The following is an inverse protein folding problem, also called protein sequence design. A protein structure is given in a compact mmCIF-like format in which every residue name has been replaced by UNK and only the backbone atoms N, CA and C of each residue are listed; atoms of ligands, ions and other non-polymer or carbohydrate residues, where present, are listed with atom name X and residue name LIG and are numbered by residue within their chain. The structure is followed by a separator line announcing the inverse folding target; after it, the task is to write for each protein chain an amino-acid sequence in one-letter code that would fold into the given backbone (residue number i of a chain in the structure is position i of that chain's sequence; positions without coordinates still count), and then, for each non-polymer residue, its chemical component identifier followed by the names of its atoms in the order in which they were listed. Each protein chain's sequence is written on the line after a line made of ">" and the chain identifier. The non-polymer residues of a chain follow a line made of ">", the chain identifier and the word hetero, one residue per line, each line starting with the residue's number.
data_IF_374796015267
#
_entry.id   IF_374796015267
#
_cell.length_a   1.000
_cell.length_b   1.000
_cell.length_c   1.000
_cell.angle_alpha   90.00
_cell.angle_beta   90.00
_cell.angle_gamma   90.00
#
_symmetry.space_group_name_H-M   'P 1'
#
loop_
_entity.id
_entity.type
_entity.pdbx_description
1 polymer ?
#
# COMPACT_ATOMS: atom_id res chain seq x y z
N UNK A 1 -25.67 6.95 18.15
CA UNK A 1 -26.77 7.55 17.42
C UNK A 1 -26.50 7.21 16.36
N UNK A 2 -27.19 6.57 15.46
CA UNK A 2 -27.92 5.93 14.06
C UNK A 2 -28.22 7.66 13.78
N UNK A 3 -27.41 8.02 13.10
CA UNK A 3 -27.82 9.07 11.80
C UNK A 3 -28.24 8.67 10.78
N UNK A 4 -29.73 8.91 9.81
CA UNK A 4 -29.88 8.77 8.41
C UNK A 4 -28.96 9.18 7.92
N UNK A 5 -27.34 9.61 7.98
CA UNK A 5 -26.39 9.71 7.07
C UNK A 5 -25.88 8.44 6.67
N UNK A 6 -26.34 8.71 5.09
CA UNK A 6 -25.42 7.80 4.02
C UNK A 6 -24.27 7.64 3.80
N UNK A 7 -22.77 7.37 3.91
CA UNK A 7 -21.61 7.18 3.37
C UNK A 7 -21.24 5.72 3.13
N UNK A 8 -20.20 6.10 2.24
CA UNK A 8 -18.85 5.03 1.45
C UNK A 8 -17.80 4.27 2.68
N UNK A 9 -17.99 3.79 2.54
CA UNK A 9 -16.39 2.67 3.14
C UNK A 9 -16.41 1.73 2.30
N UNK A 10 -15.05 1.54 2.26
CA UNK A 10 -14.11 0.22 2.29
C UNK A 10 -14.88 -0.77 2.99
N UNK A 11 -15.31 -1.54 1.85
CA UNK A 11 -15.54 -3.13 2.61
C UNK A 11 -14.60 -4.07 2.72
N UNK A 12 -14.68 -4.81 4.10
CA UNK A 12 -14.03 -5.70 3.92
C UNK A 12 -13.93 -7.13 3.61
N UNK A 13 -13.42 -7.95 3.39
CA UNK A 13 -13.83 -9.00 3.11
C UNK A 13 -14.50 -9.47 3.94
N UNK A 14 -15.29 -10.52 3.16
CA UNK A 14 -16.56 -11.25 3.89
C UNK A 14 -17.55 -10.13 4.27
N UNK A 15 -17.50 -9.23 4.38
CA UNK A 15 -18.98 -7.98 4.54
C UNK A 15 -20.16 -8.57 4.31
N UNK A 16 -21.07 -8.64 4.50
CA UNK A 16 -22.31 -9.13 4.04
C UNK A 16 -23.61 -7.87 4.10
N UNK A 17 -24.43 -7.97 3.14
CA UNK A 17 -25.47 -6.73 3.27
C UNK A 17 -26.87 -6.85 4.63
N UNK A 18 -26.78 -5.70 5.58
CA UNK A 18 -27.39 -5.81 6.48
C UNK A 18 -26.53 -6.43 8.10
N UNK A 19 -25.37 -6.57 7.78
CA UNK A 19 -24.11 -6.92 8.90
C UNK A 19 -24.06 -5.13 9.53
N UNK A 20 -24.34 -5.04 10.89
CA UNK A 20 -24.47 -3.73 11.39
C UNK A 20 -22.65 -3.62 12.25
N UNK A 21 -21.82 -2.46 11.65
CA UNK A 21 -20.89 -1.90 11.54
C UNK A 21 -20.96 -0.91 12.67
N UNK A 22 -20.10 -0.60 13.26
CA UNK A 22 -20.17 -0.31 14.51
C UNK A 22 -18.30 0.43 14.40
N UNK A 23 -18.33 1.90 15.09
CA UNK A 23 -17.16 2.62 15.06
C UNK A 23 -17.15 2.67 16.93
N UNK A 24 -16.32 1.83 17.12
CA UNK A 24 -16.35 1.70 18.73
C UNK A 24 -15.11 1.57 19.78
N UNK A 25 -15.02 1.53 20.75
CA UNK A 25 -13.99 0.12 21.59
C UNK A 25 -13.41 -1.39 20.96
N UNK A 26 -15.01 -1.90 20.56
CA UNK A 26 -14.79 -2.97 20.52
C UNK A 26 -15.36 -3.37 19.48
N UNK A 27 -15.27 -4.38 18.66
CA UNK A 27 -15.21 -4.78 17.48
C UNK A 27 -14.95 -6.11 16.78
N UNK A 28 -15.78 -6.82 16.01
CA UNK A 28 -15.62 -7.94 14.90
C UNK A 28 -14.83 -7.21 13.53
N UNK A 29 -14.64 -8.37 12.54
CA UNK A 29 -14.37 -8.33 11.33
C UNK A 29 -15.15 -7.27 10.52
N UNK A 30 -14.82 -5.94 9.82
CA UNK A 30 -15.70 -5.09 9.57
C UNK A 30 -15.86 -3.88 10.56
N UNK A 31 -15.47 -3.49 11.38
CA UNK A 31 -15.43 -2.97 12.58
C UNK A 31 -14.31 -1.73 12.62
N UNK A 32 -14.50 -0.57 12.42
CA UNK A 32 -13.25 0.40 12.94
C UNK A 32 -12.87 0.81 14.67
N UNK A 33 -11.73 0.60 14.86
CA UNK A 33 -11.44 1.02 16.30
C UNK A 33 -9.99 1.34 16.14
N UNK A 34 -9.55 1.89 17.21
CA UNK A 34 -8.19 2.68 17.64
C UNK A 34 -7.15 1.45 17.88
N UNK A 35 -6.15 1.73 17.65
CA UNK A 35 -5.00 0.10 17.93
C UNK A 35 -4.95 0.21 19.09
N UNK A 36 -5.11 0.99 20.32
CA UNK A 36 -4.65 0.58 21.21
C UNK A 36 -5.47 -0.95 21.83
N UNK A 37 -6.86 -1.00 21.30
CA UNK A 37 -8.06 -1.81 22.05
C UNK A 37 -8.14 -3.13 21.29
N UNK A 38 -7.17 -2.95 19.95
CA UNK A 38 -7.11 -4.07 18.87
C UNK A 38 -5.85 -5.04 19.82
N UNK A 39 -6.42 -6.39 19.19
CA UNK A 39 -5.72 -7.40 20.21
C UNK A 39 -3.77 -7.49 18.83
N UNK A 40 -3.41 -7.80 19.85
CA UNK A 40 -2.11 -8.39 19.17
C UNK A 40 -2.27 -9.47 18.29
N UNK A 41 -1.46 -9.27 16.79
CA UNK A 41 -1.37 -10.39 15.80
C UNK A 41 -2.93 -10.23 14.89
N UNK A 42 -3.81 -9.14 15.42
CA UNK A 42 -4.73 -9.01 14.70
C UNK A 42 -4.67 -8.67 13.23
N UNK A 43 -5.30 -9.10 11.54
CA UNK A 43 -5.24 -8.44 10.74
C UNK A 43 -6.24 -7.52 10.39
N UNK A 44 -5.61 -6.58 10.25
CA UNK A 44 -6.29 -4.87 10.16
C UNK A 44 -5.96 -3.72 8.47
N UNK A 45 -6.90 -3.17 8.72
CA UNK A 45 -6.73 -2.59 7.48
C UNK A 45 -7.06 -1.00 7.21
N UNK A 46 -7.21 -0.54 6.25
CA UNK A 46 -7.36 1.02 5.84
C UNK A 46 -7.23 1.99 7.53
N UNK A 47 -6.21 2.34 7.57
CA UNK A 47 -4.93 2.20 8.62
C UNK A 47 -4.70 3.78 8.53
N UNK A 48 -5.04 4.74 9.86
CA UNK A 48 -4.55 6.32 9.74
C UNK A 48 -3.49 6.12 9.86
N UNK A 49 -2.96 7.60 9.27
CA UNK A 49 -1.44 8.20 9.50
C UNK A 49 -0.96 8.71 10.46
N UNK A 50 -2.10 9.32 10.85
CA UNK A 50 -1.74 10.51 12.68
C UNK A 50 -3.35 10.27 12.97
N UNK A 51 -3.53 10.16 14.32
CA UNK A 51 -4.67 10.24 14.56
C UNK A 51 -6.06 11.19 13.99
N UNK A 52 -6.96 10.72 13.55
CA UNK A 52 -7.85 11.66 13.08
C UNK A 52 -7.95 12.09 11.79
N UNK A 53 -6.61 11.58 10.78
CA UNK A 53 -6.55 12.16 9.80
C UNK A 53 -7.09 10.98 8.49
N UNK A 54 -8.09 10.20 9.44
CA UNK A 54 -8.39 9.28 8.10
C UNK A 54 -7.66 8.07 7.44
N UNK A 55 -8.18 7.38 6.97
CA UNK A 55 -7.74 6.04 6.91
C UNK A 55 -6.55 6.31 5.24
N UNK A 56 -5.25 6.09 5.42
CA UNK A 56 -3.90 6.14 3.99
C UNK A 56 -3.50 5.16 3.95
N UNK A 57 -2.53 4.45 4.80
CA UNK A 57 -2.32 2.92 4.61
C UNK A 57 -3.24 1.89 4.17
N UNK A 58 -2.49 0.66 3.84
CA UNK A 58 -3.59 -0.57 3.41
C UNK A 58 -4.97 -0.11 3.12
N UNK A 59 -5.11 0.22 1.69
CA UNK A 59 -6.29 0.48 1.36
C UNK A 59 -6.60 -0.48 0.13
N UNK A 60 -5.63 -0.91 -0.52
CA UNK A 60 -5.47 -1.82 -1.93
C UNK A 60 -6.41 -3.22 -1.79
N UNK A 61 -7.01 -3.64 -2.68
CA UNK A 61 -7.93 -4.34 -2.93
C UNK A 61 -7.55 -5.86 -2.61
N UNK A 62 -7.82 -6.32 -1.59
CA UNK A 62 -6.75 -7.85 -0.65
C UNK A 62 -5.76 -7.46 0.00
N UNK A 63 -5.69 -6.10 0.35
CA UNK A 63 -4.44 -5.61 0.85
C UNK A 63 -4.82 -6.02 2.42
N UNK A 64 -4.01 -6.54 3.81
CA UNK A 64 -3.96 -6.16 5.29
C UNK A 64 -2.43 -5.79 5.68
N UNK A 65 -2.65 -6.03 6.85
CA UNK A 65 -1.71 -5.43 7.92
C UNK A 65 -1.80 -6.24 8.78
N UNK A 66 -0.69 -6.97 9.70
CA UNK A 66 -0.96 -7.45 10.72
C UNK A 66 -0.57 -6.52 11.64
N UNK A 67 -0.99 -5.76 13.18
CA UNK A 67 -0.67 -5.63 14.57
C UNK A 67 0.06 -6.13 15.08
N UNK A 68 1.89 -6.30 15.14
CA UNK A 68 3.00 -6.94 15.85
C UNK A 68 2.41 -7.00 17.59
N UNK A 69 3.08 -5.83 17.76
CA UNK A 69 2.82 -5.40 19.01
C UNK A 69 2.68 -4.00 19.88
N UNK A 70 1.83 -3.60 20.67
CA UNK A 70 1.54 -2.13 21.08
C UNK A 70 2.44 -1.88 22.46
N UNK A 71 3.41 -0.67 22.30
CA UNK A 71 3.89 -0.31 23.56
C UNK A 71 2.90 1.17 24.14
N UNK A 72 2.10 0.82 25.51
CA UNK A 72 1.32 1.56 26.14
C UNK A 72 1.65 3.14 26.58
N UNK A 73 3.08 2.27 26.89
CA UNK A 73 4.25 3.92 27.74
C UNK A 73 4.67 4.36 26.81
N UNK A 74 4.82 4.55 25.78
CA UNK A 74 5.28 4.77 24.33
C UNK A 74 3.82 5.48 23.28
N UNK A 75 2.86 5.26 23.52
CA UNK A 75 2.05 5.03 22.82
C UNK A 75 1.83 4.79 21.15
N UNK A 76 3.10 3.71 21.11
CA UNK A 76 3.40 3.15 19.90
C UNK A 76 2.69 2.49 19.36
N UNK A 77 2.20 2.03 18.28
CA UNK A 77 2.14 0.69 18.03
C UNK A 77 2.75 0.20 16.21
N UNK A 78 3.66 -1.23 16.66
CA UNK A 78 4.08 -1.74 15.42
C UNK A 78 3.52 -2.90 14.68
N UNK A 79 3.27 -2.23 13.28
CA UNK A 79 2.10 -2.58 12.65
C UNK A 79 3.43 -3.42 11.37
N UNK A 80 3.04 -4.56 11.08
CA UNK A 80 3.88 -5.24 9.97
C UNK A 80 3.07 -4.85 8.94
N UNK A 81 3.48 -4.10 8.09
CA UNK A 81 2.60 -3.56 6.42
C UNK A 81 2.42 -4.39 5.33
N UNK A 82 1.71 -4.30 4.38
CA UNK A 82 1.67 -5.59 3.74
C UNK A 82 3.19 -5.67 2.53
N UNK A 83 3.73 -4.42 2.58
CA UNK A 83 5.15 -4.31 1.57
C UNK A 83 5.96 -5.22 2.05
N UNK A 84 5.68 -5.67 3.21
CA UNK A 84 6.83 -6.67 4.25
C UNK A 84 7.41 -5.65 5.10
N UNK A 85 7.62 -3.73 5.44
CA UNK A 85 8.03 -3.33 6.31
C UNK A 85 7.23 -3.22 7.72
N UNK A 86 7.92 -3.34 9.14
CA UNK A 86 7.20 -2.83 10.18
C UNK A 86 7.50 -1.44 10.37
N UNK A 87 6.42 -0.52 10.37
CA UNK A 87 5.97 0.62 10.98
C UNK A 87 5.32 0.72 12.13
N UNK A 88 5.50 2.29 12.85
CA UNK A 88 5.30 2.67 13.35
C UNK A 88 4.40 3.98 13.48
N UNK A 89 3.03 3.73 14.58
CA UNK A 89 2.17 3.98 14.50
C UNK A 89 1.90 5.01 15.65
N UNK A 90 0.65 5.85 15.68
CA UNK A 90 0.12 6.53 17.23
C UNK A 90 -0.94 5.54 17.86
N UNK A 91 -1.02 4.73 18.98
CA UNK A 91 -1.92 4.00 19.16
C UNK A 91 -3.37 4.11 19.59
N UNK A 92 -3.25 5.85 19.23
CA UNK A 92 -4.91 6.43 18.94
C UNK A 92 -5.08 6.82 17.69
N UNK A 93 -4.46 6.00 16.72
CA UNK A 93 -4.63 6.11 15.28
C UNK A 93 -6.18 4.65 14.99
N UNK A 94 -6.62 4.72 14.12
CA UNK A 94 -8.03 4.06 13.77
C UNK A 94 -7.63 3.08 12.50
N UNK A 95 -8.15 1.99 12.89
CA UNK A 95 -7.90 0.90 12.06
C UNK A 95 -9.27 0.00 11.69
N UNK A 96 -9.63 -0.70 10.67
CA UNK A 96 -10.61 -1.69 10.08
C UNK A 96 -9.88 -3.00 10.49
N UNK A 97 -10.51 -3.96 11.30
CA UNK A 97 -10.22 -5.26 11.07
C UNK A 97 -10.75 -6.29 10.21
N UNK A 98 -10.04 -6.77 10.31
CA UNK A 98 -10.06 -7.77 8.48
C UNK A 98 -9.03 -6.76 7.53
N UNK A 99 -9.22 -7.84 6.28
CA UNK A 99 -8.88 -7.83 4.88
C UNK A 99 -8.97 -6.85 4.00
N UNK A 100 -9.23 -6.16 3.25
CA UNK A 100 -9.92 -5.26 2.10
C UNK A 100 -10.53 -6.62 1.15
N UNK A 101 -11.70 -6.19 0.69
CA UNK A 101 -12.25 -6.92 -0.20
C UNK A 101 -11.63 -6.97 -1.77
N UNK A 102 -12.44 -7.93 -2.31
CA UNK A 102 -11.35 -8.27 -3.55
C UNK A 102 -9.79 -8.88 -3.36
N UNK A 103 -9.92 -9.87 -2.69
CA UNK A 103 -8.53 -10.68 -3.17
C UNK A 103 -8.02 -11.13 -4.84
N UNK A 104 -9.06 -10.99 -5.12
CA UNK A 104 -8.79 -11.29 -6.22
C UNK A 104 -8.65 -10.83 -7.69
N UNK A 105 -8.25 -9.65 -6.91
CA UNK A 105 -8.26 -8.49 -8.04
C UNK A 105 -6.12 -8.76 -8.71
N UNK A 106 -5.92 -9.80 -7.49
CA UNK A 106 -4.17 -9.93 -8.49
C UNK A 106 -4.38 -10.93 -9.32
N UNK A 107 -5.48 -11.59 -9.51
CA UNK A 107 -5.40 -12.87 -11.15
C UNK A 107 -6.33 -12.29 -11.94
N UNK A 108 -6.59 -10.86 -12.13
CA UNK A 108 -7.17 -10.55 -13.33
C UNK A 108 -6.38 -10.13 -14.31
N UNK A 109 -6.39 -11.20 -15.67
CA UNK A 109 -5.90 -10.73 -16.85
C UNK A 109 -6.89 -9.90 -17.81
N UNK A 110 -5.93 -9.19 -18.14
CA UNK A 110 -6.39 -7.81 -19.31
C UNK A 110 -6.78 -8.25 -20.36
N UNK A 111 -6.28 -9.46 -21.19
CA UNK A 111 -6.58 -10.20 -22.41
C UNK A 111 -6.42 -9.35 -23.24
N UNK A 112 -7.14 -8.07 -23.44
CA UNK A 112 -6.88 -7.25 -24.52
C UNK A 112 -6.20 -6.07 -24.62
N UNK A 113 -5.51 -5.31 -25.53
CA UNK A 113 -5.17 -4.18 -25.44
C UNK A 113 -6.00 -3.03 -25.08
N UNK A 114 -7.07 -2.97 -25.93
CA UNK A 114 -7.97 -1.99 -25.72
C UNK A 114 -8.36 -1.76 -23.94
N UNK A 115 -8.20 -2.98 -23.44
CA UNK A 115 -8.91 -2.79 -22.06
C UNK A 115 -8.01 -2.24 -21.23
N UNK A 116 -6.06 -2.32 -21.43
CA UNK A 116 -5.83 -1.35 -20.39
C UNK A 116 -6.05 0.19 -20.86
N UNK A 117 -6.62 0.49 -22.21
CA UNK A 117 -7.12 2.24 -22.18
C UNK A 117 -8.10 2.15 -21.30
N UNK A 118 -9.46 1.52 -21.56
CA UNK A 118 -10.49 1.61 -20.66
C UNK A 118 -9.64 2.01 -19.47
N UNK A 119 -8.77 1.60 -18.72
CA UNK A 119 -8.09 2.18 -17.51
C UNK A 119 -7.48 3.26 -17.08
N UNK A 120 -7.58 3.77 -18.97
CA UNK A 120 -6.70 5.16 -18.94
C UNK A 120 -5.16 4.98 -19.11
N UNK A 121 -4.30 3.82 -19.04
CA UNK A 121 -2.97 3.46 -18.92
C UNK A 121 -3.22 3.40 -20.73
N UNK A 122 -2.10 4.59 -20.74
CA UNK A 122 -1.34 4.65 -22.25
C UNK A 122 -0.24 3.78 -22.42
N UNK A 123 -0.43 3.77 -24.12
CA UNK A 123 0.90 2.93 -24.35
C UNK A 123 2.34 3.85 -24.05
N UNK A 124 3.58 2.76 -23.19
CA UNK A 124 4.33 3.05 -22.72
C UNK A 124 5.75 2.54 -24.17
N UNK A 125 6.05 3.20 -24.72
CA UNK A 125 7.39 3.06 -25.53
C UNK A 125 9.32 3.20 -24.94
N UNK A 126 9.81 1.83 -25.44
CA UNK A 126 10.78 1.51 -25.00
C UNK A 126 11.68 2.00 -25.16
N UNK A 127 13.18 2.38 -24.00
CA UNK A 127 13.82 3.29 -24.14
C UNK A 127 14.88 2.43 -25.11
N UNK A 128 14.86 1.52 -25.43
CA UNK A 128 15.43 1.22 -26.85
C UNK A 128 15.30 1.02 -27.94
N UNK A 129 13.75 1.34 -28.08
CA UNK A 129 13.42 1.85 -29.65
C UNK A 129 13.44 3.29 -29.78
N UNK A 130 13.74 4.26 -29.00
CA UNK A 130 13.89 5.43 -29.16
C UNK A 130 15.24 5.57 -29.83
N UNK A 131 15.45 7.33 -30.45
CA UNK A 131 16.93 7.44 -30.27
C UNK A 131 17.97 8.03 -29.34
N UNK A 132 19.12 8.07 -29.23
CA UNK A 132 20.43 8.61 -28.05
C UNK A 132 19.63 9.63 -27.73
N UNK A 133 18.91 10.77 -28.27
CA UNK A 133 18.56 12.29 -28.03
C UNK A 133 17.44 11.67 -26.91
N UNK A 134 16.59 11.02 -26.85
CA UNK A 134 15.46 10.79 -26.21
C UNK A 134 15.62 9.78 -24.80
N UNK A 135 16.47 8.78 -24.87
CA UNK A 135 16.87 8.10 -24.05
C UNK A 135 18.34 7.59 -23.89
N UNK A 136 18.93 7.32 -22.67
CA UNK A 136 20.62 6.97 -22.45
C UNK A 136 20.54 5.21 -23.26
N UNK A 137 19.34 4.64 -23.32
CA UNK A 137 19.43 3.35 -24.15
C UNK A 137 19.30 3.30 -25.21
N UNK A 138 18.98 4.53 -25.83
CA UNK A 138 18.50 4.65 -27.30
C UNK A 138 20.16 3.77 -28.02
N UNK A 139 19.63 3.84 -29.40
CA UNK A 139 20.70 3.65 -30.39
C UNK A 139 20.60 3.52 -31.93
N UNK A 140 21.39 4.58 -32.72
CA UNK A 140 21.41 4.42 -34.10
C UNK A 140 21.62 3.09 -35.03
N UNK A 141 21.96 1.96 -34.46
CA UNK A 141 22.70 0.73 -34.81
C UNK A 141 21.89 -0.29 -34.23
N UNK A 142 20.67 -0.80 -34.64
CA UNK A 142 19.88 -1.60 -34.57
C UNK A 142 20.05 -2.43 -33.28
N UNK A 143 19.45 -3.55 -32.69
CA UNK A 143 18.86 -3.43 -31.10
C UNK A 143 20.57 -4.05 -30.64
N UNK A 144 20.65 -2.80 -29.57
CA UNK A 144 21.80 -3.36 -28.74
C UNK A 144 21.41 -3.40 -27.01
N UNK A 145 21.84 -4.36 -26.46
CA UNK A 145 21.68 -4.75 -25.25
C UNK A 145 22.99 -4.66 -23.89
N UNK A 146 24.15 -4.44 -24.52
CA UNK A 146 25.56 -4.27 -23.60
C UNK A 146 25.36 -2.66 -22.56
N UNK A 147 24.16 -2.25 -22.50
CA UNK A 147 24.44 -1.02 -21.66
C UNK A 147 23.78 -1.19 -20.26
N UNK A 148 24.10 -0.46 -19.44
CA UNK A 148 23.16 -0.64 -18.03
C UNK A 148 21.90 -0.01 -18.10
N UNK A 149 20.75 -0.80 -17.27
CA UNK A 149 19.18 -0.01 -17.92
C UNK A 149 19.39 1.14 -16.97
N UNK A 150 19.31 2.08 -17.89
CA UNK A 150 18.46 3.40 -17.27
C UNK A 150 17.50 4.24 -17.59
N UNK A 151 16.73 5.06 -16.29
CA UNK A 151 15.50 5.62 -16.70
C UNK A 151 16.25 6.53 -17.72
N UNK A 152 14.64 7.27 -18.22
CA UNK A 152 14.68 8.32 -19.32
C UNK A 152 16.01 9.71 -18.71
N UNK A 153 16.05 9.93 -17.62
CA UNK A 153 17.12 11.02 -17.05
C UNK A 153 18.40 10.52 -16.75
N UNK A 154 19.09 9.48 -17.19
CA UNK A 154 20.06 8.78 -17.17
C UNK A 154 20.45 7.88 -15.67
N UNK A 155 19.76 8.34 -14.56
CA UNK A 155 19.82 7.49 -13.32
C UNK A 155 19.45 5.83 -13.83
N UNK A 156 20.05 4.72 -13.07
CA UNK A 156 20.35 3.13 -13.06
C UNK A 156 18.78 2.98 -12.56
N UNK A 157 18.16 2.37 -13.39
CA UNK A 157 16.87 1.68 -13.46
C UNK A 157 16.98 0.21 -12.54
N UNK A 158 18.03 -0.41 -12.30
CA UNK A 158 18.22 -1.25 -11.61
C UNK A 158 19.68 -0.96 -10.60
N UNK A 159 19.70 -0.27 -9.65
CA UNK A 159 20.48 -0.16 -8.85
C UNK A 159 20.29 -0.89 -7.90
N UNK A 160 21.87 -1.27 -7.72
CA UNK A 160 21.90 -2.02 -5.95
C UNK A 160 21.84 -0.85 -4.74
N UNK A 161 21.31 0.46 -5.38
CA UNK A 161 21.77 1.62 -4.05
C UNK A 161 20.38 2.15 -3.97
N UNK A 162 19.75 2.45 -2.43
CA UNK A 162 18.17 3.57 -2.07
C UNK A 162 18.34 4.48 -2.94
N UNK A 163 17.18 4.43 -3.50
CA UNK A 163 16.29 5.74 -4.29
C UNK A 163 15.69 6.97 -3.21
N UNK A 164 15.52 6.00 -1.72
CA UNK A 164 14.89 7.53 -0.68
C UNK A 164 16.07 7.95 0.07
N UNK A 165 16.00 9.06 0.42
CA UNK A 165 16.64 10.04 0.99
C UNK A 165 16.79 9.22 1.80
N UNK A 166 18.33 9.22 2.38
CA UNK A 166 18.72 8.25 3.53
C UNK A 166 18.99 9.44 4.88
N UNK A 167 18.86 10.65 4.47
CA UNK A 167 18.70 11.90 5.66
C UNK A 167 17.48 12.04 6.11
N UNK A 168 16.68 11.49 5.50
CA UNK A 168 15.36 11.31 6.13
C UNK A 168 15.04 10.93 7.55
N UNK A 169 14.59 11.25 8.82
CA UNK A 169 14.40 10.60 9.95
C UNK A 169 13.58 9.28 9.51
N UNK A 170 14.24 8.04 9.38
CA UNK A 170 13.19 7.33 9.59
C UNK A 170 12.99 6.49 11.23
N UNK A 171 11.88 5.76 11.41
CA UNK A 171 11.94 5.38 12.53
C UNK A 171 12.67 4.06 13.09
N UNK A 172 13.19 3.96 14.14
CA UNK A 172 14.66 2.93 14.44
C UNK A 172 14.14 1.29 14.19
N UNK A 173 12.90 1.51 14.10
CA UNK A 173 12.67 0.01 13.73
C UNK A 173 12.23 -0.37 12.65
N UNK A 174 12.66 0.56 11.26
CA UNK A 174 12.42 0.27 10.33
C UNK A 174 13.21 -0.88 9.20
N UNK A 175 12.60 -2.16 9.42
CA UNK A 175 13.76 -3.04 9.06
C UNK A 175 13.71 -2.94 7.67
N UNK A 176 14.45 -3.04 7.00
CA UNK A 176 15.30 -2.27 5.67
C UNK A 176 15.58 -3.64 4.70
N UNK A 177 15.54 -4.49 4.77
CA UNK A 177 15.37 -5.48 3.93
C UNK A 177 14.17 -5.88 3.99
N UNK A 178 13.49 -6.03 2.96
CA UNK A 178 12.51 -6.53 2.51
C UNK A 178 13.43 -7.81 1.11
N UNK A 179 12.43 -9.26 1.46
CA UNK A 179 12.85 -9.90 0.51
C UNK A 179 11.98 -9.54 -0.70
#
# INVERSE_FOLDING_TARGET
>A
MVTDELSYILATNGLKKGQIITNGKEGNEGNMIELKNITDGTTICSIEKVPGSGAIFVRAAGTSATLLSKDLEKEIAYIKMPSGFTKEFHINCRAVIGTVSNPEWQNVDLGKAGKSRHLGIRPSVRGLAMNACDHPNGSSSGRKKNKLPKTKWGKLAKAIGKFYNIKRHFPKYANRKNK
#
